data_IF_712948881385
#
_entry.id   IF_712948881385
#
_cell.length_a   1.000
_cell.length_b   1.000
_cell.length_c   1.000
_cell.angle_alpha   90.00
_cell.angle_beta   90.00
_cell.angle_gamma   90.00
#
_symmetry.space_group_name_H-M   'P 1'
#
loop_
_entity.id
_entity.type
_entity.pdbx_description
1 polymer ?
#
# COMPACT_ATOMS: atom_id res chain seq x y z
N UNK A 1 -8.86 13.51 6.64
CA UNK A 1 -8.29 12.37 7.03
C UNK A 1 -8.11 12.37 8.22
N UNK A 2 -8.54 11.04 9.69
CA UNK A 2 -7.97 11.14 10.98
C UNK A 2 -6.73 10.87 11.12
N UNK A 3 -5.99 12.21 11.48
CA UNK A 3 -4.36 11.87 12.09
C UNK A 3 -4.45 11.01 13.53
N UNK A 4 -3.86 10.00 13.50
CA UNK A 4 -3.38 9.56 14.73
C UNK A 4 -1.67 9.25 15.09
N UNK A 5 -1.69 9.82 16.39
CA UNK A 5 -0.28 9.47 16.55
C UNK A 5 0.24 8.57 17.21
N UNK A 6 1.15 7.90 16.84
CA UNK A 6 0.87 6.24 17.27
C UNK A 6 2.39 6.21 17.92
N UNK A 7 3.47 6.72 18.14
CA UNK A 7 4.85 7.42 18.86
C UNK A 7 5.09 8.56 18.96
N UNK A 8 5.88 8.84 20.27
CA UNK A 8 6.66 10.13 19.49
C UNK A 8 7.46 10.54 18.36
N UNK A 9 6.92 11.30 17.52
CA UNK A 9 6.96 12.19 16.10
C UNK A 9 6.84 10.89 15.37
N UNK A 10 5.94 10.10 15.48
CA UNK A 10 5.38 9.21 14.26
C UNK A 10 3.80 9.36 14.24
N UNK A 11 3.62 9.85 13.47
CA UNK A 11 1.82 10.11 12.72
C UNK A 11 1.68 9.02 11.87
N UNK A 12 -0.01 8.53 12.25
CA UNK A 12 -0.23 7.80 10.64
C UNK A 12 -1.37 8.47 10.19
N UNK A 13 -1.58 9.23 9.57
CA UNK A 13 -2.72 9.71 8.86
C UNK A 13 -3.78 8.74 7.89
N UNK A 14 -4.53 7.94 8.57
CA UNK A 14 -5.55 7.21 8.25
C UNK A 14 -6.40 7.61 6.84
N UNK A 15 -6.94 6.44 6.16
CA UNK A 15 -7.75 6.92 5.03
C UNK A 15 -9.26 7.04 5.87
N UNK A 16 -10.19 7.40 5.19
CA UNK A 16 -11.38 7.96 5.68
C UNK A 16 -12.64 6.84 5.25
N UNK A 17 -12.30 6.15 3.99
CA UNK A 17 -13.24 4.93 3.18
C UNK A 17 -12.83 4.34 2.10
N UNK A 18 -13.61 3.65 1.69
CA UNK A 18 -12.98 2.39 0.60
C UNK A 18 -13.61 3.18 -0.90
N UNK A 19 -13.93 4.35 -1.15
CA UNK A 19 -13.89 5.37 -2.22
C UNK A 19 -12.66 5.63 -3.33
N UNK A 20 -13.08 5.52 -3.84
CA UNK A 20 -12.02 6.13 -5.44
C UNK A 20 -11.04 7.58 -4.81
N UNK A 21 -12.83 8.29 -4.61
CA UNK A 21 -12.31 9.78 -4.27
C UNK A 21 -11.48 10.29 -3.00
N UNK A 22 -11.62 9.20 -1.70
CA UNK A 22 -10.65 9.09 -0.74
C UNK A 22 -9.67 8.09 -0.89
N UNK A 23 -9.02 8.04 -2.11
CA UNK A 23 -7.48 7.02 -2.32
C UNK A 23 -8.28 5.16 -1.92
N UNK A 24 -9.34 5.46 -1.99
CA UNK A 24 -9.77 3.51 -1.39
C UNK A 24 -9.43 3.33 0.32
N UNK A 25 -9.00 4.30 0.69
CA UNK A 25 -8.63 4.37 2.33
C UNK A 25 -6.85 3.99 2.36
N UNK A 26 -6.45 4.39 1.61
CA UNK A 26 -5.29 3.99 1.78
C UNK A 26 -4.38 5.05 2.85
N UNK A 27 -3.76 4.83 3.84
CA UNK A 27 -3.10 5.11 4.55
C UNK A 27 -1.20 5.98 4.30
N UNK A 28 -0.94 7.06 5.19
CA UNK A 28 0.43 7.52 4.62
C UNK A 28 0.83 7.94 6.31
N UNK A 29 2.18 7.87 6.33
CA UNK A 29 2.72 7.76 7.72
C UNK A 29 4.01 9.17 7.56
N UNK A 30 4.34 9.92 8.34
CA UNK A 30 5.39 10.61 8.80
C UNK A 30 5.82 10.76 9.84
N UNK A 31 6.71 11.01 9.73
CA UNK A 31 8.10 10.74 11.14
C UNK A 31 8.60 11.45 10.76
N UNK A 32 8.59 13.12 11.93
CA UNK A 32 9.60 13.73 12.21
C UNK A 32 10.98 13.82 13.11
N UNK A 33 11.87 13.71 12.31
CA UNK A 33 13.11 13.57 13.01
C UNK A 33 13.86 15.14 13.16
N UNK A 34 15.23 15.21 13.43
CA UNK A 34 16.04 16.76 13.55
C UNK A 34 16.49 16.91 12.77
N UNK A 35 16.55 15.90 11.27
CA UNK A 35 17.36 16.25 10.01
C UNK A 35 15.80 16.27 9.32
N UNK A 36 14.80 16.34 9.74
CA UNK A 36 13.50 16.95 8.48
C UNK A 36 12.26 15.43 8.99
N UNK A 37 11.58 15.44 7.80
CA UNK A 37 10.48 14.42 8.33
C UNK A 37 10.54 13.47 6.74
N UNK A 38 10.32 12.58 7.46
CA UNK A 38 10.26 11.52 6.06
C UNK A 38 8.89 10.86 6.62
N UNK A 39 8.60 10.80 4.83
CA UNK A 39 6.80 10.78 4.45
C UNK A 39 6.99 8.86 3.79
N UNK A 40 5.88 8.14 4.40
CA UNK A 40 5.93 7.11 4.28
C UNK A 40 4.45 7.21 3.27
N UNK A 41 4.24 6.94 1.28
CA UNK A 41 3.39 7.30 0.76
C UNK A 41 2.58 8.80 0.81
N UNK A 42 2.52 8.96 -0.37
CA UNK A 42 1.96 10.49 -0.87
C UNK A 42 0.32 10.47 -0.94
N UNK A 43 -0.69 9.36 -0.57
CA UNK A 43 -1.84 9.26 -1.10
C UNK A 43 -1.98 9.37 -2.83
N UNK A 44 -3.44 9.36 -3.28
CA UNK A 44 -4.23 9.09 -4.41
C UNK A 44 -4.03 10.82 -5.49
N UNK A 45 -4.90 11.51 -4.69
CA UNK A 45 -5.26 12.81 -5.47
C UNK A 45 -4.48 14.27 -4.49
N UNK A 46 -4.82 15.27 -5.37
CA UNK A 46 -4.35 16.52 -4.89
C UNK A 46 -4.55 17.07 -3.49
N UNK A 47 -6.27 16.53 -3.07
CA UNK A 47 -6.75 16.86 -2.48
C UNK A 47 -6.59 16.09 -1.18
N UNK A 48 -5.68 15.02 -1.35
CA UNK A 48 -5.46 13.96 -0.01
C UNK A 48 -4.10 14.73 0.11
N UNK A 49 -2.84 14.94 -0.84
CA UNK A 49 -1.31 14.91 -0.48
C UNK A 49 -1.71 16.40 0.19
N UNK A 50 -2.25 17.60 -0.42
CA UNK A 50 -2.26 18.74 0.31
C UNK A 50 -3.10 18.70 1.55
N UNK A 51 -4.18 17.74 1.61
CA UNK A 51 -4.26 17.57 3.41
C UNK A 51 -3.09 16.97 4.40
N UNK A 52 -2.55 16.21 3.74
CA UNK A 52 -1.60 14.96 4.61
C UNK A 52 -0.05 16.67 4.98
N UNK A 53 0.18 17.07 4.08
CA UNK A 53 0.76 18.03 3.88
C UNK A 53 0.45 19.31 4.63
N UNK A 54 -0.72 19.22 5.58
CA UNK A 54 -1.23 20.62 6.06
C UNK A 54 -1.02 19.95 7.61
N UNK A 55 -1.55 18.75 7.42
CA UNK A 55 -1.29 17.88 8.82
C UNK A 55 0.76 17.98 9.06
N UNK A 56 1.03 17.80 8.11
CA UNK A 56 2.27 17.90 8.66
C UNK A 56 2.99 19.28 8.92
N UNK A 57 2.65 19.93 8.35
CA UNK A 57 2.97 21.63 9.16
C UNK A 57 2.12 22.11 10.42
N UNK A 58 1.28 21.40 10.83
CA UNK A 58 0.48 21.33 11.76
C UNK A 58 1.30 20.98 12.82
N UNK A 59 2.30 19.94 12.71
CA UNK A 59 2.68 19.15 13.69
C UNK A 59 4.60 19.66 13.64
N UNK A 60 4.71 20.22 12.27
CA UNK A 60 6.77 20.77 12.59
C UNK A 60 6.66 21.71 11.10
N UNK A 61 7.37 22.81 11.35
CA UNK A 61 8.26 23.68 10.32
C UNK A 61 8.90 22.66 9.83
N UNK A 62 9.42 21.62 10.02
CA UNK A 62 10.87 20.80 9.41
C UNK A 62 10.37 20.61 7.85
N UNK A 63 10.87 20.83 6.79
CA UNK A 63 10.50 20.38 5.60
C UNK A 63 10.57 18.28 5.37
N UNK A 64 9.84 18.01 4.42
CA UNK A 64 9.51 16.74 3.99
C UNK A 64 11.26 16.54 3.25
N UNK A 65 12.02 15.14 3.90
CA UNK A 65 13.47 15.40 2.83
C UNK A 65 13.65 14.46 2.58
N UNK A 66 12.56 12.88 2.93
CA UNK A 66 12.96 11.71 2.31
C UNK A 66 11.32 11.51 2.21
N UNK A 67 10.55 10.77 0.87
CA UNK A 67 9.80 9.76 0.93
C UNK A 67 10.03 9.32 0.67
N UNK A 68 9.34 7.86 1.17
CA UNK A 68 9.34 6.20 0.65
C UNK A 68 8.07 5.82 0.15
N UNK A 69 8.29 5.31 -1.28
CA UNK A 69 7.22 4.64 -1.78
C UNK A 69 7.12 2.78 -1.76
N UNK A 70 6.37 2.61 -0.87
CA UNK A 70 5.94 1.14 -0.45
C UNK A 70 5.71 0.21 -1.34
N UNK A 71 4.99 0.31 -2.38
CA UNK A 71 5.25 0.31 -4.00
C UNK A 71 4.56 0.47 -4.87
N UNK A 72 4.23 0.39 -5.86
CA UNK A 72 3.51 1.21 -7.31
C UNK A 72 2.30 1.47 -7.78
N UNK A 73 1.35 1.20 -6.33
CA UNK A 73 0.05 1.37 -6.71
C UNK A 73 -0.50 2.93 -6.39
N UNK A 74 -1.70 3.63 -7.31
CA UNK A 74 -1.91 4.76 -7.25
C UNK A 74 -2.02 5.91 -6.08
N UNK A 75 -2.32 4.74 -5.66
CA UNK A 75 -2.94 5.37 -4.18
C UNK A 75 -1.69 5.39 -3.59
N UNK A 76 -0.95 4.96 -3.56
CA UNK A 76 0.47 5.34 -2.61
C UNK A 76 1.42 6.29 -3.23
N UNK A 77 1.43 6.52 -4.55
CA UNK A 77 2.57 7.23 -5.06
C UNK A 77 1.82 8.78 -5.87
N UNK A 78 0.77 8.98 -6.12
CA UNK A 78 0.24 9.95 -7.35
C UNK A 78 0.63 11.00 -6.97
N UNK A 79 0.48 11.77 -5.66
CA UNK A 79 0.81 12.69 -4.35
C UNK A 79 2.28 12.89 -4.83
N UNK A 80 3.60 11.70 -5.01
CA UNK A 80 4.51 12.53 -5.15
C UNK A 80 5.27 13.59 -5.82
N UNK A 81 4.00 14.01 -6.76
CA UNK A 81 4.87 15.42 -7.47
C UNK A 81 4.92 16.39 -6.52
N UNK A 82 3.45 16.48 -5.20
CA UNK A 82 3.73 18.01 -3.72
C UNK A 82 4.88 17.55 -3.10
N UNK A 83 5.70 16.55 -3.44
CA UNK A 83 6.79 16.33 -2.30
C UNK A 83 8.42 16.45 -3.21
N UNK A 84 8.09 16.66 -4.78
CA UNK A 84 9.19 16.57 -5.64
C UNK A 84 10.88 17.09 -5.36
N UNK A 85 10.68 18.30 -3.99
CA UNK A 85 11.60 18.62 -3.54
C UNK A 85 12.19 17.74 -2.35
N UNK A 86 11.81 17.02 -2.31
CA UNK A 86 12.46 15.54 -1.13
C UNK A 86 12.69 14.61 -2.19
N UNK A 87 14.16 13.95 -1.39
CA UNK A 87 14.24 12.30 -2.49
C UNK A 87 13.21 11.54 -2.58
N UNK A 88 12.62 10.95 -3.50
CA UNK A 88 11.75 9.86 -3.39
C UNK A 88 12.87 8.48 -3.30
N UNK A 89 12.32 7.57 -2.56
CA UNK A 89 13.13 6.34 -2.51
C UNK A 89 12.01 5.18 -2.58
N UNK A 90 12.69 4.34 -3.69
CA UNK A 90 11.56 2.68 -3.68
C UNK A 90 12.45 1.75 -3.41
N UNK A 91 11.92 0.37 -3.93
CA UNK A 91 12.80 -0.78 -4.21
C UNK A 91 12.54 -0.64 -5.95
N UNK A 92 13.63 -1.26 -6.62
CA UNK A 92 13.83 -0.91 -7.97
C UNK A 92 12.71 -1.71 -8.48
N UNK A 93 12.16 -2.73 -8.13
CA UNK A 93 10.80 -2.95 -9.23
C UNK A 93 9.93 -2.09 -8.78
N UNK A 94 9.48 -1.38 -8.09
CA UNK A 94 8.68 -0.37 -7.62
C UNK A 94 9.12 0.95 -8.45
N UNK A 95 10.28 1.14 -8.53
CA UNK A 95 10.59 2.68 -9.21
C UNK A 95 10.27 2.35 -11.09
N UNK A 96 11.01 0.62 -11.19
CA UNK A 96 10.35 0.32 -12.72
C UNK A 96 9.00 0.35 -13.04
N UNK A 97 7.99 -0.29 -12.37
CA UNK A 97 6.71 -0.19 -12.67
C UNK A 97 6.11 1.26 -12.62
N UNK A 98 7.01 2.37 -12.00
CA UNK A 98 6.02 3.64 -11.72
C UNK A 98 6.40 3.82 -12.71
N UNK A 99 7.59 3.71 -13.44
CA UNK A 99 8.73 4.09 -14.70
C UNK A 99 7.62 4.03 -16.17
N UNK A 100 7.03 2.70 -15.84
CA UNK A 100 6.43 1.66 -17.09
C UNK A 100 5.15 2.09 -17.19
N UNK A 101 4.30 2.52 -16.09
CA UNK A 101 2.79 2.22 -16.54
C UNK A 101 2.26 3.24 -15.99
N UNK A 102 2.99 4.77 -15.10
CA UNK A 102 1.98 5.39 -14.12
C UNK A 102 1.82 6.69 -14.85
N UNK A 103 2.38 6.69 -16.33
CA UNK A 103 1.53 7.92 -17.15
C UNK A 103 0.69 7.30 -18.15
N UNK A 104 -0.15 6.09 -17.96
CA UNK A 104 -0.84 4.86 -18.77
C UNK A 104 -1.77 5.68 -17.39
N UNK A 105 -1.57 4.77 -16.27
CA UNK A 105 -2.69 4.74 -14.98
C UNK A 105 -3.12 6.39 -14.68
N UNK A 106 -2.27 7.16 -14.65
CA UNK A 106 -2.95 8.95 -14.09
C UNK A 106 -3.86 8.86 -15.24
N UNK A 107 -3.48 8.97 -16.57
CA UNK A 107 -4.23 9.08 -17.81
C UNK A 107 -5.77 8.33 -17.87
N UNK A 108 -5.33 7.20 -17.16
CA UNK A 108 -6.78 6.24 -17.28
C UNK A 108 -7.78 6.82 -16.25
N UNK A 109 -6.91 7.47 -15.01
CA UNK A 109 -8.02 7.89 -14.10
C UNK A 109 -8.85 9.55 -14.52
N UNK A 110 -7.81 10.17 -15.02
CA UNK A 110 -8.24 11.25 -15.71
C UNK A 110 -9.39 11.31 -16.32
N UNK A 111 -9.67 10.04 -17.31
CA UNK A 111 -11.15 9.65 -18.04
C UNK A 111 -11.84 9.15 -17.38
N UNK A 112 -12.03 8.71 -15.83
CA UNK A 112 -12.80 8.01 -15.24
C UNK A 112 -13.80 8.98 -15.00
N UNK A 113 -14.11 9.72 -14.34
CA UNK A 113 -15.52 11.05 -14.39
C UNK A 113 -14.36 12.38 -13.77
N UNK A 114 -15.72 13.67 -14.04
CA UNK A 114 -15.11 14.41 -13.99
C UNK A 114 -14.34 15.08 -12.73
N UNK A 115 -14.82 15.02 -11.44
CA UNK A 115 -14.82 14.91 -10.41
C UNK A 115 -13.03 14.71 -10.19
N UNK A 116 -12.91 13.64 -10.38
CA UNK A 116 -11.45 12.83 -9.99
C UNK A 116 -10.45 13.17 -11.19
N UNK A 117 -10.94 13.81 -12.12
CA UNK A 117 -10.32 14.67 -12.89
C UNK A 117 -9.48 16.17 -12.61
N UNK A 118 -10.64 16.77 -12.00
CA UNK A 118 -10.70 17.81 -11.51
C UNK A 118 -9.36 17.87 -10.36
N UNK A 119 -9.22 16.40 -9.33
CA UNK A 119 -8.62 16.26 -8.53
C UNK A 119 -6.91 16.13 -8.70
N UNK A 120 -6.66 15.30 -9.67
CA UNK A 120 -5.93 14.86 -9.99
C UNK A 120 -4.59 15.36 -11.52
N UNK A 121 -5.76 16.38 -11.89
CA UNK A 121 -5.09 16.89 -13.19
C UNK A 121 -3.72 17.80 -12.91
N UNK A 122 -3.68 18.64 -11.69
CA UNK A 122 -2.61 19.04 -12.00
C UNK A 122 -1.34 17.65 -11.08
N UNK A 123 -1.19 16.79 -10.91
CA UNK A 123 -0.81 15.70 -10.51
C UNK A 123 0.10 15.07 -11.75
N UNK A 124 1.89 14.90 -11.87
CA UNK A 124 2.64 14.10 -12.46
C UNK A 124 2.91 13.07 -12.00
N UNK A 125 3.42 12.54 -12.56
CA UNK A 125 4.04 10.87 -12.26
C UNK A 125 5.62 11.03 -11.62
N UNK A 126 5.99 11.12 -10.80
CA UNK A 126 7.55 11.58 -10.37
C UNK A 126 7.99 9.97 -9.95
N UNK A 127 9.09 9.48 -10.69
CA UNK A 127 9.58 8.20 -10.20
C UNK A 127 10.75 8.48 -9.80
N UNK A 128 11.03 7.61 -7.86
CA UNK A 128 11.81 7.63 -7.17
C UNK A 128 13.37 7.87 -7.75
N UNK A 129 13.74 8.51 -7.19
CA UNK A 129 15.38 9.21 -7.88
C UNK A 129 16.29 8.17 -6.98
N UNK A 130 16.04 7.83 -5.88
CA UNK A 130 16.92 6.97 -5.12
C UNK A 130 15.74 5.45 -5.00
N UNK A 131 17.02 4.40 -5.36
CA UNK A 131 16.94 2.73 -5.63
C UNK A 131 17.43 1.71 -4.55
N UNK A 132 16.88 0.99 -3.79
CA UNK A 132 17.36 -0.41 -3.10
C UNK A 132 17.24 -1.54 -3.81
N UNK A 133 17.91 -2.91 -3.72
CA UNK A 133 17.17 -4.20 -4.54
C UNK A 133 17.41 -5.04 -3.25
N UNK A 134 18.15 -4.87 -1.64
CA UNK A 134 18.07 -5.73 -0.96
C UNK A 134 17.78 -4.68 0.37
N UNK A 135 17.45 -5.44 1.66
CA UNK A 135 17.34 -5.28 2.39
C UNK A 135 18.34 -3.95 3.70
N UNK A 136 18.01 -3.10 3.73
CA UNK A 136 19.13 -2.23 4.11
C UNK A 136 18.69 -1.27 5.63
N UNK A 137 19.34 -0.57 6.60
CA UNK A 137 19.06 -0.06 7.19
C UNK A 137 19.84 1.57 7.06
N UNK A 138 18.38 2.32 7.04
CA UNK A 138 19.11 4.20 7.04
C UNK A 138 19.03 4.87 8.03
N UNK A 139 20.13 5.39 8.86
CA UNK A 139 19.86 6.52 9.51
C UNK A 139 19.60 7.70 9.12
N UNK A 140 18.42 8.33 10.00
CA UNK A 140 17.89 9.90 9.14
C UNK A 140 17.70 10.63 10.67
N UNK A 141 18.64 11.78 11.12
CA UNK A 141 18.78 11.85 11.92
C UNK A 141 18.91 11.03 13.56
N UNK A 142 18.18 11.05 14.50
CA UNK A 142 18.39 9.81 15.59
C UNK A 142 17.86 8.66 15.48
N UNK A 143 17.06 8.49 14.30
CA UNK A 143 16.02 7.73 13.80
C UNK A 143 16.73 6.96 12.84
N UNK A 144 16.55 5.11 13.52
CA UNK A 144 16.63 4.30 12.24
C UNK A 144 15.68 3.77 11.67
N UNK A 145 15.38 3.18 10.26
CA UNK A 145 14.28 2.80 10.01
C UNK A 145 15.15 1.34 9.14
N UNK A 146 14.57 0.57 9.01
CA UNK A 146 14.84 -0.82 7.74
C UNK A 146 13.92 -0.96 7.09
N UNK A 147 14.00 -0.81 5.68
CA UNK A 147 13.85 -0.80 4.47
C UNK A 147 13.66 -2.72 4.12
N UNK A 148 12.62 -3.36 4.15
CA UNK A 148 12.36 -4.54 3.83
C UNK A 148 11.68 -4.88 2.60
N UNK A 149 12.19 -6.02 1.95
CA UNK A 149 11.63 -6.39 0.93
C UNK A 149 11.27 -7.97 0.76
N UNK A 150 10.12 -8.17 0.36
CA UNK A 150 10.07 -9.79 -0.01
C UNK A 150 10.54 -9.87 -1.27
N UNK A 151 11.94 -10.97 -0.94
CA UNK A 151 12.67 -11.68 -2.23
C UNK A 151 11.70 -12.04 -3.20
N UNK A 152 10.51 -12.78 -3.30
CA UNK A 152 9.61 -12.83 -3.91
C UNK A 152 8.23 -12.63 -4.18
N UNK A 153 8.27 -11.43 -3.65
CA UNK A 153 6.93 -10.43 -4.14
C UNK A 153 6.06 -10.60 -2.98
N UNK A 154 5.03 -9.91 -2.71
CA UNK A 154 3.81 -10.66 -2.03
C UNK A 154 2.76 -9.96 -2.59
N UNK A 155 2.08 -8.32 -2.43
CA UNK A 155 1.13 -7.90 -2.74
C UNK A 155 1.76 -7.30 -4.27
N UNK A 156 2.80 -6.61 -4.22
CA UNK A 156 3.55 -6.20 -5.84
C UNK A 156 4.50 -7.57 -5.53
N UNK A 157 5.47 -6.97 -6.87
CA UNK A 157 7.09 -7.52 -6.80
C UNK A 157 7.68 -6.14 -6.66
N UNK A 158 7.77 -4.91 -5.85
CA UNK A 158 8.18 -3.98 -5.74
C UNK A 158 7.88 -3.87 -4.22
N UNK A 159 7.28 -4.35 -3.23
CA UNK A 159 6.79 -4.32 -2.01
C UNK A 159 7.64 -3.58 -1.39
N UNK A 160 7.72 -2.85 -0.39
CA UNK A 160 8.35 -2.48 0.91
C UNK A 160 7.76 -2.29 1.90
N UNK A 161 8.80 -2.45 3.24
CA UNK A 161 7.83 -2.33 4.71
C UNK A 161 8.89 -1.06 5.05
N UNK A 162 8.58 -0.63 5.86
CA UNK A 162 9.44 0.19 7.22
C UNK A 162 9.06 -0.75 8.31
N UNK A 163 10.65 -0.71 9.12
CA UNK A 163 10.44 -1.27 10.28
C UNK A 163 11.17 0.08 11.06
N UNK A 164 10.43 0.74 12.28
CA UNK A 164 11.13 1.49 12.93
C UNK A 164 11.59 0.74 14.59
N UNK A 165 12.72 0.12 14.38
CA UNK A 165 13.29 -1.24 15.12
C UNK A 165 13.33 -0.33 16.58
N UNK A 166 13.53 0.50 17.40
CA UNK A 166 13.62 1.79 18.28
C UNK A 166 11.97 1.64 18.71
N UNK A 167 11.18 2.01 17.91
CA UNK A 167 9.58 2.27 18.26
C UNK A 167 9.26 1.01 18.14
N UNK A 168 9.20 -0.24 17.63
CA UNK A 168 8.56 -1.33 17.58
C UNK A 168 7.73 -1.16 16.52
N UNK A 169 7.45 -0.23 15.28
CA UNK A 169 6.59 0.03 14.51
C UNK A 169 6.92 -1.14 12.97
N UNK A 170 5.56 -1.07 12.54
CA UNK A 170 5.99 -1.49 11.15
C UNK A 170 4.74 -0.80 10.34
N UNK A 171 5.47 -0.64 9.36
CA UNK A 171 4.52 0.72 8.24
C UNK A 171 4.89 -0.41 7.24
N UNK A 172 3.43 -1.30 6.91
CA UNK A 172 3.70 -2.09 5.72
C UNK A 172 3.13 -2.15 4.52
N UNK A 173 2.79 -0.88 3.97
CA UNK A 173 2.36 -1.08 3.11
C UNK A 173 0.80 -1.60 2.67
N UNK A 174 1.09 -1.98 1.80
CA UNK A 174 -0.24 -3.47 1.56
C UNK A 174 -0.19 -4.63 1.49
N UNK A 175 1.05 -4.92 2.18
CA UNK A 175 1.75 -6.07 3.02
C UNK A 175 0.28 -6.95 3.86
N UNK A 176 0.03 -5.40 4.53
CA UNK A 176 -0.99 -6.12 5.24
C UNK A 176 -2.31 -4.91 5.24
N UNK A 177 -3.60 -5.11 5.24
CA UNK A 177 -4.74 -4.18 5.52
C UNK A 177 -5.45 -4.98 6.54
N UNK A 178 -6.31 -4.01 7.01
CA UNK A 178 -6.88 -4.22 8.47
C UNK A 178 -8.60 -3.92 8.27
N UNK A 179 -9.54 -4.94 7.74
CA UNK A 179 -10.54 -4.47 7.12
C UNK A 179 -10.88 -4.43 6.14
N UNK A 180 -10.03 -4.43 4.95
CA UNK A 180 -10.05 -4.00 3.62
C UNK A 180 -9.48 -5.64 2.59
N UNK A 181 -10.17 -6.02 1.69
CA UNK A 181 -9.75 -6.67 0.98
C UNK A 181 -8.73 -6.19 0.09
N UNK A 182 -7.64 -7.31 -0.09
CA UNK A 182 -6.57 -7.12 -0.46
C UNK A 182 -6.77 -6.54 -2.26
N UNK A 183 -6.10 -5.85 -3.06
CA UNK A 183 -5.84 -6.36 -4.58
C UNK A 183 -4.74 -7.36 -4.74
N UNK A 184 -5.43 -8.32 -5.02
CA UNK A 184 -4.57 -9.69 -5.79
C UNK A 184 -3.60 -9.17 -7.02
N UNK A 185 -4.02 -8.33 -8.21
CA UNK A 185 -3.53 -8.53 -9.33
C UNK A 185 -2.44 -8.97 -9.55
N UNK A 186 -1.59 -8.21 -9.14
CA UNK A 186 0.11 -8.21 -8.80
C UNK A 186 0.77 -9.75 -8.16
N UNK A 187 -0.41 -9.86 -7.64
CA UNK A 187 0.24 -10.89 -6.13
C UNK A 187 0.70 -12.03 -6.22
N UNK A 188 1.87 -12.18 -5.62
CA UNK A 188 2.57 -13.88 -5.16
C UNK A 188 1.38 -14.37 -4.16
N UNK A 189 0.65 -14.67 -4.03
CA UNK A 189 -0.41 -14.83 -2.63
C UNK A 189 0.71 -16.09 -1.68
N UNK A 190 1.25 -17.79 -2.38
CA UNK A 190 2.14 -18.59 -1.82
C UNK A 190 3.42 -17.32 -1.27
N UNK A 191 4.03 -16.86 -1.65
CA UNK A 191 5.17 -15.68 -1.02
C UNK A 191 4.60 -14.99 -0.06
N UNK A 192 3.26 -14.14 -0.34
CA UNK A 192 2.81 -13.04 0.98
C UNK A 192 2.32 -14.14 1.79
N UNK A 193 1.31 -15.20 1.83
CA UNK A 193 1.58 -15.92 3.28
C UNK A 193 2.67 -16.56 3.78
N UNK A 194 4.08 -16.63 3.31
CA UNK A 194 5.37 -17.05 3.97
C UNK A 194 6.09 -15.83 4.73
N UNK A 195 5.41 -14.55 3.58
CA UNK A 195 6.37 -13.49 4.15
C UNK A 195 5.33 -12.94 5.63
N UNK A 196 3.88 -13.36 5.59
CA UNK A 196 3.38 -13.13 6.99
C UNK A 196 3.69 -13.88 8.16
N UNK A 197 4.09 -14.96 7.51
CA UNK A 197 4.96 -15.89 8.95
C UNK A 197 6.00 -15.34 9.33
N UNK A 198 6.89 -14.59 8.41
CA UNK A 198 7.68 -13.91 9.21
C UNK A 198 8.17 -12.89 9.71
N UNK A 199 6.47 -11.97 9.19
CA UNK A 199 6.26 -11.03 10.12
C UNK A 199 5.69 -11.24 11.54
N UNK A 200 4.89 -12.00 11.36
CA UNK A 200 4.76 -12.75 12.56
C UNK A 200 5.71 -12.75 14.01
N UNK A 201 7.09 -13.13 13.49
CA UNK A 201 8.61 -13.48 14.14
C UNK A 201 9.29 -11.79 14.18
N UNK A 202 8.46 -10.54 13.98
CA UNK A 202 9.01 -9.40 14.33
C UNK A 202 8.86 -9.29 15.57
N UNK A 203 9.84 -8.31 16.42
CA UNK A 203 9.91 -8.35 17.53
C UNK A 203 8.91 -6.42 17.16
N UNK A 204 7.68 -6.60 16.81
CA UNK A 204 7.05 -5.34 16.68
C UNK A 204 5.81 -5.23 17.70
N UNK A 205 5.33 -4.23 17.89
CA UNK A 205 4.00 -4.26 18.77
C UNK A 205 3.07 -3.35 18.23
N UNK A 206 3.46 -2.55 17.39
CA UNK A 206 2.33 -2.07 16.41
C UNK A 206 2.90 -1.90 14.84
N UNK A 207 1.47 -1.50 13.91
CA UNK A 207 1.51 -1.99 12.54
C UNK A 207 0.52 -1.46 12.19
N UNK A 208 1.01 -0.02 11.47
CA UNK A 208 0.44 0.91 10.47
C UNK A 208 0.12 0.26 8.79
N UNK A 209 -0.80 -0.77 8.68
CA UNK A 209 -1.35 -1.25 7.60
C UNK A 209 -1.22 0.14 6.17
N UNK A 210 -1.39 -0.46 5.25
CA UNK A 210 -1.60 0.24 3.77
C UNK A 210 -3.17 0.78 3.23
N UNK A 211 -3.79 0.06 4.44
CA UNK A 211 -5.44 0.03 4.41
C UNK A 211 -5.86 -0.26 5.69
N UNK A 212 -6.92 0.90 6.11
CA UNK A 212 -7.21 0.69 7.41
C UNK A 212 -7.15 1.30 8.87
N UNK A 213 -7.15 0.71 9.67
CA UNK A 213 -7.01 0.97 11.73
C UNK A 213 -5.22 0.56 11.64
N UNK A 214 -4.64 1.58 12.49
CA UNK A 214 -3.37 0.34 13.16
C UNK A 214 -3.82 -0.77 14.05
N UNK A 215 -2.86 -1.37 13.95
CA UNK A 215 -3.34 -2.80 14.47
C UNK A 215 -1.98 -3.16 15.24
N UNK A 216 -2.13 -4.60 15.88
CA UNK A 216 -1.68 -5.22 16.54
C UNK A 216 -1.08 -6.48 15.91
N UNK A 217 0.09 -7.42 16.60
CA UNK A 217 0.61 -8.40 15.88
C UNK A 217 0.04 -9.51 15.22
N UNK A 218 -1.04 -9.56 16.19
CA UNK A 218 -2.62 -10.64 16.03
C UNK A 218 -2.92 -10.39 14.59
N UNK A 219 -3.33 -9.41 14.32
CA UNK A 219 -3.69 -8.98 13.20
C UNK A 219 -3.44 -9.70 11.56
N UNK A 220 -1.50 -9.82 12.02
CA UNK A 220 -1.00 -11.00 10.54
C UNK A 220 -1.72 -12.32 10.63
N UNK A 221 -2.04 -12.71 11.78
CA UNK A 221 -2.46 -13.75 11.89
C UNK A 221 -3.99 -13.91 10.86
N UNK A 222 -4.57 -13.14 10.94
CA UNK A 222 -6.23 -13.11 10.32
C UNK A 222 -6.08 -12.80 9.09
N UNK A 223 -4.88 -11.57 9.12
CA UNK A 223 -5.17 -11.28 7.50
C UNK A 223 -4.06 -12.28 6.57
N UNK A 224 -3.83 -12.80 7.22
CA UNK A 224 -3.00 -14.20 6.47
C UNK A 224 -3.81 -15.69 6.31
N UNK A 225 -5.13 -15.52 7.31
CA UNK A 225 -5.62 -16.47 7.30
C UNK A 225 -7.08 -16.27 6.20
N UNK A 226 -7.11 -15.35 6.39
CA UNK A 226 -8.25 -14.98 4.62
C UNK A 226 -7.64 -15.10 3.86
N UNK A 227 -5.97 -14.64 3.36
CA UNK A 227 -5.52 -15.09 2.42
C UNK A 227 -5.30 -16.75 1.61
N UNK A 228 -5.64 -17.39 3.00
CA UNK A 228 -4.73 -18.90 3.09
C UNK A 228 -6.46 -19.31 2.03
N UNK A 229 -7.51 -19.02 2.52
CA UNK A 229 -8.97 -19.29 2.71
C UNK A 229 -9.21 -18.93 1.31
N UNK A 230 -9.02 -17.76 0.84
CA UNK A 230 -9.41 -17.16 -0.53
C UNK A 230 -8.73 -17.83 -1.86
N UNK A 231 -7.23 -17.97 -1.63
CA UNK A 231 -6.70 -18.72 -2.37
C UNK A 231 -7.34 -20.13 -2.56
N UNK A 232 -7.05 -20.84 -1.43
CA UNK A 232 -8.39 -22.22 -1.19
C UNK A 232 -9.49 -22.64 -1.71
N UNK A 233 -10.44 -21.04 -1.97
CA UNK A 233 -11.89 -21.93 -2.13
C UNK A 233 -11.66 -21.74 -3.93
N UNK A 234 -10.88 -20.33 -4.40
CA UNK A 234 -10.77 -20.13 -5.88
C UNK A 234 -10.45 -21.40 -6.24
N UNK A 235 -8.80 -22.02 -5.75
CA UNK A 235 -8.42 -23.30 -6.10
C UNK A 235 -9.62 -24.74 -6.25
N UNK A 236 -10.55 -24.68 -5.17
CA UNK A 236 -11.77 -25.55 -5.41
C UNK A 236 -12.73 -25.07 -6.40
N UNK A 237 -13.29 -23.81 -6.50
CA UNK A 237 -14.13 -23.55 -7.81
C UNK A 237 -13.32 -24.36 -9.08
N UNK A 238 -11.98 -23.88 -9.43
CA UNK A 238 -11.65 -24.68 -10.64
C UNK A 238 -11.70 -25.71 -10.94
N UNK A 239 -11.07 -26.70 -10.16
CA UNK A 239 -11.33 -28.23 -9.30
C UNK A 239 -12.70 -28.73 -9.92
N UNK A 240 -13.84 -27.83 -9.19
CA UNK A 240 -15.14 -28.17 -9.13
C UNK A 240 -15.56 -27.18 -10.52
N UNK A 241 -15.19 -27.03 -11.39
CA UNK A 241 -15.80 -25.91 -12.62
C UNK A 241 -16.82 -24.60 -11.93
N UNK A 242 -16.59 -24.82 -10.84
CA UNK A 242 -17.91 -23.77 -10.59
C UNK A 242 -17.16 -22.08 -10.82
N UNK A 243 -18.42 -21.23 -10.81
CA UNK A 243 -17.33 -19.64 -10.70
C UNK A 243 -18.08 -18.59 -10.05
N UNK A 244 -18.59 -19.50 -8.74
CA UNK A 244 -19.26 -18.61 -7.70
C UNK A 244 -18.13 -17.86 -6.60
N UNK A 245 -18.00 -16.51 -6.63
CA UNK A 245 -17.39 -15.84 -5.85
C UNK A 245 -17.39 -16.10 -4.35
N UNK A 246 -16.49 -16.55 -3.60
CA UNK A 246 -16.99 -16.77 -2.24
C UNK A 246 -16.53 -16.13 -1.14
N UNK A 247 -17.12 -15.99 -0.19
CA UNK A 247 -17.47 -15.05 1.11
C UNK A 247 -16.33 -15.58 2.15
N UNK A 248 -15.24 -15.21 1.98
CA UNK A 248 -14.44 -15.58 3.24
C UNK A 248 -15.36 -15.16 5.18
N UNK A 249 -15.60 -16.46 5.42
CA UNK A 249 -15.97 -15.70 7.02
C UNK A 249 -15.28 -15.12 7.86
N UNK A 250 -15.69 -13.84 8.86
CA UNK A 250 -15.58 -12.73 8.52
C UNK A 250 -14.78 -11.55 8.50
N UNK A 251 -14.94 -12.15 7.03
CA UNK A 251 -14.52 -10.34 6.35
C UNK A 251 -15.86 -9.97 5.55
N UNK A 252 -16.97 -10.63 5.57
CA UNK A 252 -18.39 -10.04 5.11
C UNK A 252 -18.38 -8.60 5.14
N UNK A 253 -18.21 -7.78 6.22
CA UNK A 253 -18.14 -6.43 6.64
C UNK A 253 -16.80 -5.42 6.09
N UNK A 254 -15.80 -6.28 5.80
CA UNK A 254 -14.55 -5.62 5.23
C UNK A 254 -14.64 -4.55 4.08
N UNK A 255 -13.88 -3.35 4.12
CA UNK A 255 -14.60 -3.07 2.54
C UNK A 255 -13.65 -3.15 1.32
N UNK A 256 -13.67 -2.14 0.37
CA UNK A 256 -13.48 -2.58 -1.28
C UNK A 256 -13.93 -4.18 -1.75
N UNK A 257 -14.75 -4.16 -1.02
CA UNK A 257 -16.25 -5.30 -1.62
C UNK A 257 -15.48 -5.62 -3.12
N UNK A 258 -16.33 -4.95 -3.65
CA UNK A 258 -16.10 -4.26 -5.15
C UNK A 258 -14.64 -5.18 -5.75
N UNK A 259 -13.89 -5.51 -5.56
CA UNK A 259 -12.19 -5.96 -5.73
C UNK A 259 -12.45 -7.40 -5.65
N UNK A 260 -13.42 -8.11 -4.75
CA UNK A 260 -13.49 -9.67 -4.36
C UNK A 260 -14.02 -10.51 -5.60
N UNK A 261 -14.66 -10.16 -6.22
CA UNK A 261 -15.10 -10.87 -7.70
C UNK A 261 -14.24 -10.41 -8.62
N UNK A 262 -13.19 -9.45 -8.93
CA UNK A 262 -11.93 -9.10 -9.73
C UNK A 262 -11.04 -9.96 -9.48
N UNK A 263 -10.40 -10.31 -7.77
CA UNK A 263 -9.47 -11.02 -7.34
C UNK A 263 -10.29 -12.32 -7.66
N UNK A 264 -11.21 -12.40 -7.38
CA UNK A 264 -11.71 -14.04 -7.78
C UNK A 264 -11.15 -14.40 -9.40
N UNK A 265 -11.91 -13.81 -10.65
CA UNK A 265 -11.84 -14.34 -11.56
C UNK A 265 -10.38 -13.71 -12.03
N UNK A 266 -9.45 -12.97 -11.85
CA UNK A 266 -7.97 -13.10 -11.97
C UNK A 266 -7.44 -14.50 -11.33
N UNK A 267 -7.59 -14.88 -10.49
CA UNK A 267 -7.24 -16.14 -9.41
C UNK A 267 -7.42 -17.18 -10.09
N UNK A 268 -8.96 -17.63 -10.64
CA UNK A 268 -9.72 -18.30 -11.12
C UNK A 268 -8.53 -18.68 -12.65
N UNK A 269 -8.49 -17.65 -13.32
CA UNK A 269 -8.42 -17.89 -14.97
C UNK A 269 -6.57 -17.91 -14.86
N UNK A 270 -5.79 -17.55 -13.60
CA UNK A 270 -4.71 -18.10 -13.74
C UNK A 270 -4.36 -19.96 -13.51
N UNK A 271 -5.22 -20.15 -12.55
CA UNK A 271 -5.47 -21.35 -12.14
C UNK A 271 -6.10 -22.53 -12.71
N UNK A 272 -6.74 -21.72 -13.66
CA UNK A 272 -7.19 -22.72 -14.57
C UNK A 272 -6.68 -22.54 -16.50
N UNK A 273 -5.97 -21.83 -16.24
CA UNK A 273 -5.23 -21.92 -17.35
C UNK A 273 -5.77 -21.13 -18.72
N UNK A 274 -6.37 -20.62 -18.13
CA UNK A 274 -7.33 -19.54 -19.40
C UNK A 274 -6.88 -18.22 -19.67
N UNK A 275 -7.29 -17.22 -20.88
CA UNK A 275 -6.71 -16.37 -21.03
C UNK A 275 -7.13 -15.10 -19.64
N UNK A 276 -6.23 -14.43 -19.74
CA UNK A 276 -6.00 -13.34 -18.50
C UNK A 276 -7.11 -11.95 -19.46
N UNK A 277 -8.52 -11.96 -19.34
CA UNK A 277 -9.13 -10.56 -19.71
C UNK A 277 -8.74 -9.41 -18.40
N UNK A 278 -8.16 -8.56 -18.88
CA UNK A 278 -7.77 -7.49 -18.23
C UNK A 278 -8.75 -6.64 -18.31
N UNK A 279 -9.63 -6.14 -16.85
CA UNK A 279 -10.95 -5.42 -16.93
C UNK A 279 -10.45 -3.82 -16.57
N UNK A 280 -10.60 -2.97 -17.51
CA UNK A 280 -10.45 -1.51 -17.65
C UNK A 280 -10.43 -1.11 -16.37
N UNK A 281 -10.72 -1.42 -15.21
CA UNK A 281 -10.39 -0.53 -13.93
C UNK A 281 -8.94 -0.25 -13.77
N UNK A 282 -8.38 1.15 -13.80
CA UNK A 282 -7.42 0.94 -13.75
C UNK A 282 -6.95 1.25 -12.31
N UNK A 283 -6.27 0.57 -11.59
CA UNK A 283 -5.75 0.97 -10.03
C UNK A 283 -3.93 0.94 -10.01
#
# INVERSE_FOLDING_TARGET
MPLQRIADDVFANLGKSDSIYDGWGANQTFIITDAGVILVDTGFTSSISRSLLQEIKKNTDKPVKLVINTHDHSDHIFGNSLFSKATILAHANCTARIIERGEERIEAYRKFDKRLKEDIMGLSIIPPQKTYSKDFAEHIGERTLKMIHPPKGAHTNGDTMVLLPDEKILISGDIISVNYHPNLEDANISAWIRLLEVVKKLKIDQIIPGHGAVASKEHVGIFADYLRKFDAEVRKSVNEGTKEVPIIDGSEAWNLKMIVERNFRLLYNKYSGAEQFYDAIPR
#
